data_IF_177148272860
#
_entry.id   IF_177148272860
#
_cell.length_a   1.000
_cell.length_b   1.000
_cell.length_c   1.000
_cell.angle_alpha   90.00
_cell.angle_beta   90.00
_cell.angle_gamma   90.00
#
_symmetry.space_group_name_H-M   'P 1'
#
loop_
_entity.id
_entity.type
_entity.pdbx_description
1 polymer ?
#
# COMPACT_ATOMS: atom_id res chain seq x y z
N UNK A 1 29.83 7.08 8.26
CA UNK A 1 28.63 7.79 7.43
C UNK A 1 28.18 6.33 7.17
N UNK A 2 26.91 6.78 8.24
CA UNK A 2 26.01 5.57 7.61
C UNK A 2 25.17 5.50 6.51
N UNK A 3 25.45 4.52 5.33
CA UNK A 3 24.98 4.87 4.30
C UNK A 3 23.28 4.34 4.72
N UNK A 4 22.24 5.55 4.64
CA UNK A 4 20.58 5.29 4.78
C UNK A 4 20.14 4.39 3.40
N UNK A 5 20.04 2.94 3.91
CA UNK A 5 20.02 2.21 2.64
C UNK A 5 18.16 2.69 1.98
N UNK A 6 18.13 3.42 0.79
CA UNK A 6 17.24 3.74 0.16
C UNK A 6 16.41 2.86 -0.12
N UNK A 7 14.90 2.79 0.74
CA UNK A 7 14.04 2.06 -0.11
C UNK A 7 14.11 1.38 -1.87
N UNK A 8 13.85 0.35 -1.75
CA UNK A 8 13.95 -0.22 -3.45
C UNK A 8 12.63 -1.06 -3.35
N UNK A 9 12.22 -1.78 -2.41
CA UNK A 9 11.17 -2.68 -2.86
C UNK A 9 10.20 -2.79 -1.72
N UNK A 10 9.25 -2.56 -1.62
CA UNK A 10 7.95 -2.52 -0.77
C UNK A 10 6.74 -3.28 -0.82
N UNK A 11 6.40 -3.54 0.29
CA UNK A 11 4.65 -3.94 0.03
C UNK A 11 4.11 -3.07 0.97
N UNK A 12 2.68 -2.73 -0.04
CA UNK A 12 1.64 -1.28 0.50
C UNK A 12 0.33 -2.00 0.83
N UNK A 13 -0.11 -2.07 1.66
CA UNK A 13 -1.53 -2.06 1.78
C UNK A 13 -2.44 -0.55 1.50
N UNK A 14 -3.62 -1.19 1.78
CA UNK A 14 -4.98 -0.17 1.20
C UNK A 14 -4.86 0.95 1.32
N UNK A 15 -4.79 1.55 3.12
CA UNK A 15 -4.31 2.52 4.22
C UNK A 15 -3.14 3.48 3.13
N UNK A 16 -2.34 3.20 2.89
CA UNK A 16 -1.04 3.66 2.59
C UNK A 16 -1.24 4.19 1.04
N UNK A 17 -1.76 3.56 0.34
CA UNK A 17 -1.85 4.06 -1.08
C UNK A 17 -3.19 4.60 -1.41
N UNK A 18 -3.84 4.58 -0.57
CA UNK A 18 -4.78 5.63 -0.61
C UNK A 18 -4.64 7.01 -0.10
N UNK A 19 -3.95 6.77 0.99
CA UNK A 19 -3.89 7.93 1.31
C UNK A 19 -1.94 8.58 0.86
N UNK A 20 -1.44 8.01 0.41
CA UNK A 20 -0.48 8.90 -1.09
C UNK A 20 -1.19 9.20 -2.19
N UNK A 21 -2.53 8.83 -2.63
CA UNK A 21 -2.92 9.03 -3.64
C UNK A 21 -4.05 10.06 -3.46
N UNK A 22 -4.60 10.47 -2.15
CA UNK A 22 -5.29 11.91 -1.82
C UNK A 22 -4.57 12.79 -2.09
N UNK A 23 -3.56 13.62 -2.29
CA UNK A 23 -3.35 14.80 -2.88
C UNK A 23 -3.42 15.19 -4.11
N UNK A 24 -3.55 14.30 -4.94
CA UNK A 24 -4.35 14.25 -6.55
C UNK A 24 -5.51 13.60 -6.48
N UNK A 25 -6.41 13.03 -5.83
CA UNK A 25 -7.68 13.24 -5.37
C UNK A 25 -8.80 14.49 -5.13
N UNK A 26 -7.29 14.87 -3.99
CA UNK A 26 -8.20 16.78 -3.95
C UNK A 26 -8.06 17.79 -4.84
N UNK A 27 -8.69 17.91 -5.54
CA UNK A 27 -9.18 19.42 -6.20
C UNK A 27 -8.22 20.75 -5.71
N UNK A 28 -8.42 20.54 -4.38
CA UNK A 28 -7.93 22.18 -3.70
C UNK A 28 -6.10 21.76 -3.83
N UNK A 29 -5.88 21.11 -3.44
CA UNK A 29 -4.25 20.63 -3.57
C UNK A 29 -3.43 21.36 -5.01
N UNK A 30 -2.25 21.69 -4.75
CA UNK A 30 -1.92 22.49 -6.09
C UNK A 30 -1.41 21.27 -6.83
N UNK A 31 -1.72 21.40 -8.41
CA UNK A 31 -0.99 19.96 -9.17
C UNK A 31 0.76 20.46 -9.41
N UNK A 32 1.35 21.53 -8.84
CA UNK A 32 2.63 21.91 -8.80
C UNK A 32 3.61 21.67 -7.37
N UNK A 33 2.51 20.71 -6.62
CA UNK A 33 3.17 20.14 -5.56
C UNK A 33 3.97 18.63 -6.16
N UNK A 34 4.75 17.81 -5.48
CA UNK A 34 5.11 16.49 -5.81
C UNK A 34 3.91 15.55 -5.45
N UNK A 35 4.05 14.53 -6.34
CA UNK A 35 2.61 13.38 -6.07
C UNK A 35 3.27 12.22 -5.38
N UNK A 36 2.97 12.12 -4.30
CA UNK A 36 3.58 11.50 -2.95
C UNK A 36 3.80 9.84 -3.86
N UNK A 37 2.10 9.39 -4.60
CA UNK A 37 2.04 8.17 -4.92
C UNK A 37 2.85 7.85 -6.35
N UNK A 38 2.60 8.68 -7.42
CA UNK A 38 4.02 8.74 -8.48
C UNK A 38 5.16 8.82 -7.85
N UNK A 39 5.61 8.77 -6.95
CA UNK A 39 6.92 9.23 -6.12
C UNK A 39 7.53 7.79 -5.66
N UNK A 40 6.71 6.84 -5.42
CA UNK A 40 6.97 5.84 -4.65
C UNK A 40 6.71 5.14 -5.46
N UNK A 41 5.65 5.00 -6.29
CA UNK A 41 5.33 3.98 -7.93
C UNK A 41 6.17 4.05 -8.62
N UNK A 42 7.41 4.96 -8.77
CA UNK A 42 8.33 4.85 -9.80
C UNK A 42 9.64 4.90 -9.18
N UNK A 43 9.86 4.69 -7.85
CA UNK A 43 10.74 4.69 -7.10
C UNK A 43 11.36 3.71 -6.27
N UNK A 44 10.07 2.86 -6.08
CA UNK A 44 10.29 1.60 -5.66
C UNK A 44 9.75 0.00 -6.68
N UNK A 45 9.60 -0.99 -6.56
CA UNK A 45 9.16 -1.47 -6.99
C UNK A 45 7.97 -2.35 -5.63
N UNK A 46 7.33 -2.18 -5.99
CA UNK A 46 6.11 -2.11 -5.47
C UNK A 46 5.10 -3.46 -5.26
N UNK A 47 5.11 -4.25 -4.52
CA UNK A 47 3.74 -5.23 -4.27
C UNK A 47 2.93 -4.64 -3.68
N UNK A 48 1.67 -5.88 -3.69
CA UNK A 48 0.08 -5.67 -2.92
C UNK A 48 -0.51 -6.48 -2.79
N UNK A 49 -0.82 -6.81 -1.67
CA UNK A 49 -1.94 -8.18 -2.20
C UNK A 49 -2.77 -8.15 -2.70
N UNK A 50 -3.53 -9.86 -3.03
CA UNK A 50 -4.73 -9.62 -3.67
C UNK A 50 -5.99 -9.19 -2.90
N UNK A 51 -5.40 -8.84 -1.04
CA UNK A 51 -6.58 -8.26 -0.72
C UNK A 51 -6.83 -6.78 -1.21
N UNK A 52 -5.80 -6.34 -0.80
CA UNK A 52 -5.46 -4.82 -1.46
C UNK A 52 -5.70 -4.51 -2.79
N UNK A 53 -6.15 -5.27 -3.74
CA UNK A 53 -6.69 -5.23 -4.92
C UNK A 53 -8.23 -4.98 -4.64
N UNK A 54 -8.74 -6.14 -4.46
CA UNK A 54 -9.76 -6.39 -3.90
C UNK A 54 -10.69 -5.02 -3.19
N UNK A 55 -9.85 -4.56 -2.06
CA UNK A 55 -10.28 -3.60 -1.29
C UNK A 55 -10.43 -2.40 -2.20
N UNK A 56 -9.29 -1.64 -2.99
CA UNK A 56 -9.61 -0.34 -3.39
C UNK A 56 -10.52 -0.86 -4.88
N UNK A 57 -10.74 -1.83 -5.33
CA UNK A 57 -11.56 -2.18 -6.42
C UNK A 57 -13.21 -1.87 -5.67
N UNK A 58 -12.98 -2.23 -4.43
CA UNK A 58 -14.56 -1.94 -3.62
C UNK A 58 -14.67 -0.43 -3.45
N UNK A 59 -13.56 0.23 -2.86
CA UNK A 59 -13.54 1.57 -2.52
C UNK A 59 -13.78 2.95 -3.99
N UNK A 60 -13.40 2.35 -4.77
CA UNK A 60 -14.26 3.09 -5.80
C UNK A 60 -15.95 3.55 -6.13
N UNK A 61 -16.48 2.76 -5.50
CA UNK A 61 -18.06 3.04 -5.32
C UNK A 61 -18.53 4.10 -4.57
N UNK A 62 -17.35 4.68 -3.47
CA UNK A 62 -17.63 5.83 -2.90
C UNK A 62 -17.74 7.18 -3.35
N UNK A 63 -18.73 7.81 -3.18
CA UNK A 63 -18.52 8.89 -4.23
C UNK A 63 -17.42 9.88 -3.35
N UNK A 64 -16.30 9.89 -2.35
CA UNK A 64 -15.29 10.85 -1.93
C UNK A 64 -14.06 10.41 -2.34
N UNK A 65 -13.32 11.28 -1.32
CA UNK A 65 -11.83 11.61 -1.63
C UNK A 65 -11.10 10.34 -1.90
N UNK A 66 -11.68 9.53 -0.64
CA UNK A 66 -10.99 7.77 -1.02
C UNK A 66 -11.02 7.28 -1.70
N UNK A 67 -12.63 7.52 -2.30
CA UNK A 67 -12.85 6.96 -3.45
C UNK A 67 -12.29 7.03 -5.09
N UNK A 68 -12.03 8.43 -5.19
CA UNK A 68 -11.13 9.34 -6.10
C UNK A 68 -9.81 8.74 -6.01
N UNK A 69 -9.16 8.63 -4.97
CA UNK A 69 -7.48 8.36 -4.80
C UNK A 69 -7.65 6.87 -4.61
N UNK A 70 -8.65 5.67 -4.81
CA UNK A 70 -8.70 4.42 -5.00
C UNK A 70 -8.34 4.06 -6.51
N UNK A 71 -9.57 4.83 -7.20
CA UNK A 71 -9.65 5.29 -8.73
C UNK A 71 -8.71 5.40 -9.42
N UNK A 72 -7.85 6.45 -8.49
CA UNK A 72 -6.08 7.04 -8.83
C UNK A 72 -5.12 5.76 -9.19
N UNK A 73 -5.14 5.23 -7.28
CA UNK A 73 -4.50 3.77 -7.78
C UNK A 73 -4.50 2.93 -8.63
N UNK A 74 -5.75 2.48 -8.99
CA UNK A 74 -6.25 1.32 -10.08
C UNK A 74 -5.82 2.20 -11.07
N UNK A 75 -5.53 2.96 -11.79
CA UNK A 75 -5.02 3.41 -12.76
C UNK A 75 -3.77 3.82 -13.38
N UNK A 76 -2.83 3.58 -11.55
CA UNK A 76 -1.80 3.17 -11.81
C UNK A 76 -1.07 1.61 -11.86
N UNK A 77 -1.97 0.90 -12.60
CA UNK A 77 -1.70 -0.98 -11.97
C UNK A 77 -0.49 -1.05 -12.60
N UNK A 78 0.48 -0.35 -14.00
CA UNK A 78 1.18 -0.75 -14.45
C UNK A 78 2.12 -0.49 -13.85
N UNK A 79 2.71 0.31 -12.59
CA UNK A 79 4.03 0.30 -11.59
C UNK A 79 3.58 -0.19 -10.27
N UNK A 80 2.95 -1.48 -10.25
CA UNK A 80 2.65 -2.07 -8.83
C UNK A 80 2.45 -3.52 -9.28
N UNK A 81 3.07 -4.63 -8.79
CA UNK A 81 2.71 -6.38 -8.69
C UNK A 81 1.40 -6.71 -8.10
N UNK A 82 0.61 -7.13 -8.60
CA UNK A 82 -0.41 -7.70 -7.37
C UNK A 82 0.29 -9.00 -7.21
N UNK A 83 0.41 -9.78 -5.48
CA UNK A 83 1.03 -11.24 -5.59
C UNK A 83 0.10 -12.20 -4.35
N UNK A 84 -0.41 -12.78 -4.78
CA UNK A 84 -0.75 -13.76 -3.40
C UNK A 84 0.26 -14.14 -2.52
N UNK A 85 -0.69 -13.37 -1.30
CA UNK A 85 0.30 -13.70 0.12
C UNK A 85 1.05 -15.28 -0.18
N UNK A 86 0.02 -16.07 -0.08
CA UNK A 86 -0.03 -17.41 0.14
C UNK A 86 0.46 -18.38 -0.67
N UNK A 87 0.71 -17.79 -2.08
CA UNK A 87 1.44 -18.60 -3.20
C UNK A 87 3.48 -18.92 -2.98
N UNK A 88 3.24 -17.85 -1.90
CA UNK A 88 4.25 -17.98 -1.96
C UNK A 88 5.56 -19.39 -1.03
N UNK A 89 7.12 -19.32 -0.90
CA UNK A 89 7.61 -20.72 -0.42
C UNK A 89 8.11 -20.70 1.12
N UNK A 90 7.37 -19.54 1.45
CA UNK A 90 7.84 -19.06 2.82
C UNK A 90 6.96 -17.91 3.42
N UNK A 91 5.37 -19.04 3.70
CA UNK A 91 4.15 -18.16 4.17
C UNK A 91 3.21 -19.04 4.64
N UNK A 92 2.79 -18.93 6.51
CA UNK A 92 1.96 -19.43 6.79
C UNK A 92 0.76 -20.43 6.12
N UNK A 93 0.58 -21.50 6.71
CA UNK A 93 -0.77 -22.36 5.66
C UNK A 93 -2.24 -21.44 5.72
N UNK A 94 -2.43 -20.69 6.61
CA UNK A 94 -3.81 -20.12 7.10
C UNK A 94 -3.30 -18.37 7.05
N UNK A 95 -3.79 -17.62 6.93
CA UNK A 95 -3.75 -15.89 7.38
C UNK A 95 -3.82 -16.30 8.70
N UNK A 96 -2.73 -15.47 9.13
CA UNK A 96 -2.90 -14.75 10.93
C UNK A 96 -3.53 -14.71 11.24
N UNK A 97 -4.22 -14.48 12.34
CA UNK A 97 -4.85 -13.95 13.44
C UNK A 97 -4.26 -12.68 14.23
N UNK A 98 -4.04 -11.42 13.51
CA UNK A 98 -3.20 -10.47 14.24
C UNK A 98 -3.82 -9.21 14.79
N UNK A 99 -5.49 -9.09 14.67
CA UNK A 99 -6.55 -8.45 14.98
C UNK A 99 -5.88 -7.16 14.13
N UNK A 100 -5.94 -7.32 13.04
CA UNK A 100 -5.76 -5.96 11.58
C UNK A 100 -6.65 -6.54 10.93
N UNK A 101 -6.88 -5.99 9.82
CA UNK A 101 -7.46 -6.07 8.24
C UNK A 101 -6.59 -7.07 7.73
N UNK A 102 -7.74 -7.72 6.93
CA UNK A 102 -7.29 -8.50 5.85
C UNK A 102 -5.81 -7.89 5.11
N UNK A 103 -6.30 -7.00 4.20
CA UNK A 103 -4.71 -6.47 3.61
C UNK A 103 -3.42 -5.74 4.61
N UNK A 104 -3.70 -5.42 5.48
CA UNK A 104 -2.77 -5.39 6.43
C UNK A 104 -2.07 -6.77 6.45
N UNK A 105 -2.86 -7.41 7.28
CA UNK A 105 -2.44 -8.80 7.39
C UNK A 105 -1.37 -9.25 6.24
N UNK A 106 -2.09 -9.62 5.08
CA UNK A 106 -1.85 -10.28 4.10
C UNK A 106 -0.45 -9.46 3.65
N UNK A 107 -0.36 -7.93 3.82
CA UNK A 107 1.40 -7.15 3.84
C UNK A 107 2.23 -7.48 4.63
N UNK A 108 2.13 -8.13 5.58
CA UNK A 108 2.96 -8.39 6.49
C UNK A 108 3.76 -9.44 6.04
N UNK A 109 2.56 -10.60 5.62
CA UNK A 109 2.88 -11.98 5.11
C UNK A 109 3.33 -12.01 4.09
N UNK A 110 2.91 -11.10 3.15
CA UNK A 110 4.33 -11.36 1.46
C UNK A 110 5.08 -10.14 1.74
N UNK A 111 5.26 -9.08 2.76
CA UNK A 111 6.38 -8.50 3.04
C UNK A 111 7.54 -8.99 3.65
N UNK A 112 7.59 -9.84 4.49
CA UNK A 112 8.34 -10.97 5.25
C UNK A 112 8.84 -11.98 3.76
N UNK A 113 7.62 -12.81 3.05
CA UNK A 113 7.99 -13.77 2.34
C UNK A 113 8.80 -13.14 1.25
N UNK A 114 8.67 -11.83 0.61
CA UNK A 114 9.58 -11.54 -0.23
C UNK A 114 10.61 -10.68 -0.18
N UNK A 115 11.08 -10.92 1.50
CA UNK A 115 12.04 -9.78 2.09
C UNK A 115 12.49 -8.44 1.55
N UNK A 116 11.30 -7.57 1.62
CA UNK A 116 11.13 -6.65 1.24
C UNK A 116 12.33 -5.48 1.96
N UNK A 117 12.39 -3.84 1.25
CA UNK A 117 12.99 -3.03 2.04
C UNK A 117 12.07 -2.55 3.26
N UNK A 118 10.91 -2.52 3.40
CA UNK A 118 9.98 -2.42 4.06
C UNK A 118 8.33 -2.34 3.29
N UNK A 119 6.92 -2.23 4.80
CA UNK A 119 6.04 -2.71 4.50
C UNK A 119 5.56 -0.81 4.86
N UNK A 120 4.35 -0.53 3.60
CA UNK A 120 3.71 0.80 4.04
C UNK A 120 2.29 0.73 4.27
N UNK A 121 1.78 1.55 5.31
CA UNK A 121 0.94 1.47 6.22
C UNK A 121 0.70 3.02 7.17
N UNK A 122 -0.31 3.08 6.81
CA UNK A 122 -0.66 4.27 7.31
C UNK A 122 -1.28 4.14 9.25
N UNK A 123 -2.19 3.07 8.99
CA UNK A 123 -2.53 2.46 10.31
C UNK A 123 -1.87 2.43 11.25
N UNK A 124 -1.94 2.96 12.49
CA UNK A 124 -1.24 2.76 13.64
C UNK A 124 -2.49 2.79 14.51
N UNK A 125 -2.32 1.49 15.59
CA UNK A 125 -3.20 0.89 17.00
C UNK A 125 -2.88 2.71 17.67
N UNK A 126 -4.01 3.12 18.02
CA UNK A 126 -4.30 3.93 18.77
C UNK A 126 -3.34 4.19 20.18
N UNK A 127 -2.52 5.02 20.28
CA UNK A 127 -1.42 4.91 21.71
C UNK A 127 0.07 5.44 21.56
N UNK A 128 0.45 5.16 20.08
CA UNK A 128 1.80 4.94 19.88
C UNK A 128 2.68 5.94 20.12
N UNK A 129 1.95 7.33 20.03
CA UNK A 129 3.10 8.91 20.14
C UNK A 129 2.30 9.52 21.15
N UNK A 130 1.47 8.93 22.17
CA UNK A 130 0.46 9.87 23.15
C UNK A 130 1.79 10.17 24.62
#
# INVERSE_FOLDING_TARGET
MTTQTRLRTVVADTSALVSLAVPRADASVSSTLPDPLQYVLTSCAVSVPTAVRSELDAMTAYDDIHGAAASNVLAADGHYTVVDPYDQAETPDERPDFGLDDGETDGIVLANSLSVDGFLTDEFGGTNFA
#
